data_IF_131214623385
#
_entry.id   IF_131214623385
#
_cell.length_a   1.000
_cell.length_b   1.000
_cell.length_c   1.000
_cell.angle_alpha   90.00
_cell.angle_beta   90.00
_cell.angle_gamma   90.00
#
_symmetry.space_group_name_H-M   'P 1'
#
loop_
_entity.id
_entity.type
_entity.pdbx_description
1 polymer ?
#
# COMPACT_ATOMS: atom_id res chain seq x y z
N UNK A 1 4.48 60.06 -2.91
CA UNK A 1 4.62 58.99 -3.91
C UNK A 1 6.43 58.18 -2.64
N UNK A 2 5.96 57.12 -2.71
CA UNK A 2 6.26 55.85 -3.10
C UNK A 2 5.10 54.84 -2.26
N UNK A 3 4.86 53.61 -2.81
CA UNK A 3 4.90 52.67 -1.91
C UNK A 3 5.52 51.50 -1.90
N UNK A 4 5.80 51.17 -0.80
CA UNK A 4 6.99 49.69 -0.81
C UNK A 4 6.17 48.46 -1.26
N UNK A 5 6.76 47.79 -2.29
CA UNK A 5 6.08 46.70 -2.49
C UNK A 5 7.08 45.29 -1.77
N UNK A 6 6.06 44.88 -0.82
CA UNK A 6 6.62 43.99 -0.27
C UNK A 6 6.36 42.93 -1.03
N UNK A 7 8.19 42.30 -1.54
CA UNK A 7 8.77 41.18 -2.19
C UNK A 7 8.41 39.90 -1.13
N UNK A 8 7.27 39.37 -1.66
CA UNK A 8 6.52 37.95 -0.51
C UNK A 8 7.82 36.59 -1.79
N UNK A 9 9.15 36.05 -0.74
CA UNK A 9 9.98 35.21 -1.22
C UNK A 9 9.18 34.00 -0.87
N UNK A 10 8.72 33.35 -2.03
CA UNK A 10 8.44 32.03 -2.49
C UNK A 10 9.51 31.26 -2.14
N UNK A 11 9.46 30.99 -1.05
CA UNK A 11 10.85 29.53 -0.54
C UNK A 11 10.13 28.51 -1.47
N UNK A 12 10.17 28.16 -2.51
CA UNK A 12 10.74 26.83 -3.07
C UNK A 12 11.19 25.72 -2.45
N UNK A 13 10.66 25.14 -1.06
CA UNK A 13 10.88 24.00 -0.66
C UNK A 13 12.03 22.84 -1.26
N UNK A 14 13.04 23.23 -1.31
CA UNK A 14 13.70 21.67 -2.14
C UNK A 14 12.91 20.46 -1.71
N UNK A 15 13.49 19.29 -2.42
CA UNK A 15 12.16 17.77 -2.18
C UNK A 15 13.66 17.65 -1.06
N UNK A 16 12.92 16.86 0.31
CA UNK A 16 14.13 16.94 1.68
C UNK A 16 14.90 15.81 0.63
N UNK A 17 16.34 15.66 1.27
CA UNK A 17 16.91 14.97 0.88
C UNK A 17 16.73 13.14 1.48
N UNK A 18 17.06 12.92 0.46
CA UNK A 18 16.67 11.26 0.45
C UNK A 18 17.40 10.29 1.42
N UNK A 19 16.90 10.55 2.91
CA UNK A 19 17.12 9.30 4.19
C UNK A 19 17.32 8.38 3.86
N UNK A 20 18.43 7.39 3.59
CA UNK A 20 18.98 5.68 4.12
C UNK A 20 17.93 5.78 5.22
N UNK A 21 17.38 4.62 5.47
CA UNK A 21 16.94 3.84 6.99
C UNK A 21 17.12 3.05 6.97
N UNK A 22 17.39 2.42 8.27
CA UNK A 22 18.06 0.96 8.73
C UNK A 22 16.82 0.09 8.59
N UNK A 23 16.42 -1.09 8.14
CA UNK A 23 15.04 -2.00 8.10
C UNK A 23 15.36 -3.66 9.09
N UNK A 24 16.60 -3.68 8.95
CA UNK A 24 17.22 -4.71 9.95
C UNK A 24 19.07 -4.46 10.19
N UNK A 25 19.72 -6.04 10.29
CA UNK A 25 21.11 -6.81 9.98
C UNK A 25 21.25 -7.35 9.34
N UNK A 26 22.51 -7.80 8.63
CA UNK A 26 22.49 -8.99 8.32
C UNK A 26 23.57 -10.03 9.25
N UNK A 27 23.46 -11.49 8.66
CA UNK A 27 24.51 -11.94 10.14
C UNK A 27 25.47 -11.93 10.54
N UNK A 28 26.26 -10.90 9.46
CA UNK A 28 27.35 -10.51 10.30
C UNK A 28 27.12 -8.81 10.44
N UNK A 29 26.01 -8.16 10.94
CA UNK A 29 25.93 -7.60 11.68
C UNK A 29 25.93 -5.87 10.85
N UNK A 30 26.08 -6.13 9.52
CA UNK A 30 25.76 -4.78 8.77
C UNK A 30 24.13 -4.41 8.16
N UNK A 31 24.06 -3.70 8.41
CA UNK A 31 22.87 -2.19 8.31
C UNK A 31 22.52 -3.14 6.78
N UNK A 32 20.97 -3.11 6.67
CA UNK A 32 20.11 -3.24 5.28
C UNK A 32 19.65 -1.75 5.39
N UNK A 33 19.33 -0.95 4.10
CA UNK A 33 19.21 -0.37 3.99
C UNK A 33 18.50 0.10 3.07
N UNK A 34 17.45 0.92 3.08
CA UNK A 34 16.57 0.98 2.34
C UNK A 34 16.27 3.07 2.51
N UNK A 35 16.35 3.25 1.16
CA UNK A 35 16.04 5.06 0.60
C UNK A 35 15.12 5.10 0.26
N UNK A 36 13.89 6.45 0.70
CA UNK A 36 12.91 6.63 0.19
C UNK A 36 13.12 7.89 -0.62
N UNK A 37 12.68 8.11 -1.87
CA UNK A 37 12.56 9.15 -2.81
C UNK A 37 10.93 9.18 -2.87
N UNK A 38 10.67 10.82 -3.11
CA UNK A 38 9.62 10.89 -3.39
C UNK A 38 8.53 11.62 -2.11
N UNK A 39 7.57 11.96 -2.83
CA UNK A 39 6.24 12.04 -1.57
C UNK A 39 6.12 11.06 -0.35
N UNK A 40 6.58 11.29 0.87
CA UNK A 40 5.89 10.08 1.62
C UNK A 40 4.14 9.76 1.76
N UNK A 41 3.16 10.91 1.44
CA UNK A 41 2.15 10.65 1.22
C UNK A 41 1.47 9.66 0.07
N UNK A 42 2.71 10.23 -0.95
CA UNK A 42 2.33 9.13 -2.27
C UNK A 42 1.34 8.02 -2.21
N UNK A 43 0.21 7.96 -2.70
CA UNK A 43 -0.45 6.55 -2.72
C UNK A 43 0.03 5.08 -3.54
N UNK A 44 0.83 5.59 -4.23
CA UNK A 44 1.24 4.26 -5.14
C UNK A 44 3.31 3.96 -4.34
N UNK A 45 3.20 3.20 -4.19
CA UNK A 45 5.23 2.94 -3.64
C UNK A 45 5.16 1.76 -4.30
N UNK A 46 6.60 2.09 -4.90
CA UNK A 46 7.21 1.17 -6.17
C UNK A 46 8.48 0.56 -5.06
N UNK A 47 8.57 -0.69 -4.65
CA UNK A 47 10.16 -1.55 -3.67
C UNK A 47 10.74 -1.64 -5.20
N UNK A 48 12.14 -1.39 -4.98
CA UNK A 48 12.85 -1.67 -5.98
C UNK A 48 13.95 -1.96 -5.55
N UNK A 49 14.66 -3.18 -5.33
CA UNK A 49 15.61 -4.05 -4.42
C UNK A 49 16.63 -4.54 -6.03
N UNK A 50 18.00 -3.94 -5.59
CA UNK A 50 18.90 -3.80 -6.68
C UNK A 50 19.47 -5.43 -6.34
N UNK A 51 19.73 -5.96 -5.23
CA UNK A 51 20.13 -7.78 -5.32
C UNK A 51 19.67 -8.52 -3.74
N UNK A 52 19.56 -9.38 -3.63
CA UNK A 52 19.26 -10.78 -3.45
C UNK A 52 20.70 -11.60 -2.98
N UNK A 53 21.12 -11.81 -4.30
CA UNK A 53 22.15 -12.74 -4.31
C UNK A 53 23.03 -11.85 -4.01
N UNK A 54 24.22 -11.98 -3.61
CA UNK A 54 25.31 -10.81 -3.38
C UNK A 54 26.27 -11.00 -4.30
N UNK A 55 26.33 -11.69 -5.43
CA UNK A 55 27.59 -11.50 -6.47
C UNK A 55 26.57 -11.31 -7.95
N UNK A 56 25.48 -11.17 -7.62
CA UNK A 56 24.28 -10.19 -8.82
C UNK A 56 24.15 -8.88 -8.68
N UNK A 57 25.58 -8.32 -8.70
CA UNK A 57 25.63 -6.69 -8.52
C UNK A 57 24.72 -5.43 -9.14
N UNK A 58 24.53 -5.99 -10.68
CA UNK A 58 24.67 -4.69 -11.79
C UNK A 58 22.86 -4.28 -11.00
N UNK A 59 22.20 -4.43 -10.44
CA UNK A 59 21.05 -3.70 -10.00
C UNK A 59 21.24 -2.67 -9.25
N UNK A 60 22.84 -2.48 -8.30
CA UNK A 60 23.20 -1.56 -7.55
C UNK A 60 23.33 0.02 -8.52
N UNK A 61 23.84 -0.41 -10.09
CA UNK A 61 23.48 0.83 -10.71
C UNK A 61 22.01 1.39 -11.50
N UNK A 62 21.17 0.83 -11.02
CA UNK A 62 19.83 1.14 -11.19
C UNK A 62 19.30 1.82 -9.94
N UNK A 63 19.73 1.63 -8.73
CA UNK A 63 19.35 2.31 -7.80
C UNK A 63 20.21 3.50 -7.32
N UNK A 64 20.82 3.62 -7.64
CA UNK A 64 21.87 4.60 -7.84
C UNK A 64 21.26 5.54 -8.42
N UNK A 65 20.94 5.35 -9.87
CA UNK A 65 20.35 5.87 -10.87
C UNK A 65 18.85 6.68 -10.23
N UNK A 66 17.76 5.64 -9.80
CA UNK A 66 16.64 6.25 -9.23
C UNK A 66 16.78 6.92 -7.37
N UNK A 67 17.98 6.89 -7.11
CA UNK A 67 17.90 7.92 -6.01
C UNK A 67 18.28 9.42 -6.67
N UNK A 68 18.60 9.21 -7.47
CA UNK A 68 18.84 10.51 -8.09
C UNK A 68 17.50 11.43 -9.60
N UNK A 69 16.30 10.61 -9.15
CA UNK A 69 15.54 10.96 -9.98
C UNK A 69 14.37 11.27 -9.29
N UNK A 70 13.48 12.65 -9.56
CA UNK A 70 12.58 12.51 -9.05
C UNK A 70 11.67 11.76 -9.14
N UNK A 71 10.83 11.01 -8.49
CA UNK A 71 9.32 10.28 -8.85
C UNK A 71 8.46 10.34 -9.97
N UNK A 72 7.59 10.23 -10.54
CA UNK A 72 6.62 10.63 -10.88
C UNK A 72 5.67 11.35 -10.12
N UNK A 73 4.34 12.09 -10.33
CA UNK A 73 3.43 12.53 -9.08
C UNK A 73 2.87 11.40 -8.76
N UNK A 74 2.28 11.57 -6.90
CA UNK A 74 1.74 10.42 -6.61
C UNK A 74 2.41 9.07 -6.46
N UNK A 75 4.01 8.92 -6.68
CA UNK A 75 4.50 8.06 -6.27
C UNK A 75 5.69 7.95 -5.44
N UNK A 76 5.68 7.12 -4.56
CA UNK A 76 7.53 7.25 -3.84
C UNK A 76 7.79 5.88 -3.85
N UNK A 77 9.38 6.21 -4.01
CA UNK A 77 10.47 5.03 -4.51
C UNK A 77 10.97 4.72 -3.24
N UNK A 78 10.77 3.30 -2.88
CA UNK A 78 11.50 2.46 -1.96
C UNK A 78 12.50 1.63 -2.43
N UNK A 79 14.16 2.45 -2.22
CA UNK A 79 15.41 1.77 -3.06
C UNK A 79 16.05 1.15 -2.27
N UNK A 80 15.75 0.15 -2.10
CA UNK A 80 16.91 -1.37 -1.24
C UNK A 80 18.24 -1.58 -2.17
N UNK A 81 19.12 -1.01 -1.92
CA UNK A 81 20.88 -1.60 -2.78
C UNK A 81 21.10 -2.61 -2.88
N UNK A 82 20.71 -3.63 -1.87
CA UNK A 82 20.86 -5.16 -1.49
C UNK A 82 20.51 -5.38 -0.06
N UNK A 83 19.83 -6.68 0.08
CA UNK A 83 19.47 -7.42 0.87
C UNK A 83 20.46 -8.11 1.73
N UNK A 84 21.64 -8.37 0.58
CA UNK A 84 22.41 -9.39 1.33
C UNK A 84 24.23 -8.55 1.24
N UNK A 85 24.09 -7.80 1.79
CA UNK A 85 25.54 -7.14 1.98
C UNK A 85 26.86 -8.31 2.44
N UNK A 86 26.21 -9.12 3.11
CA UNK A 86 27.44 -10.04 3.58
C UNK A 86 28.30 -10.82 2.42
N UNK A 87 27.03 -11.08 1.67
CA UNK A 87 27.25 -11.95 0.17
C UNK A 87 28.27 -11.18 -1.10
N UNK A 88 27.69 -9.40 -1.01
CA UNK A 88 28.43 -8.66 -1.93
C UNK A 88 29.98 -8.55 -1.33
N UNK A 89 29.83 -8.22 0.12
CA UNK A 89 31.59 -8.20 0.78
C UNK A 89 32.07 -9.66 0.26
N UNK A 90 31.69 -10.52 -0.27
CA UNK A 90 32.25 -12.00 -0.05
C UNK A 90 32.19 -12.57 -1.82
N UNK A 91 31.59 -12.03 -2.16
CA UNK A 91 31.31 -12.46 -3.77
C UNK A 91 30.57 -13.57 -3.92
N UNK A 92 29.87 -13.99 -2.65
CA UNK A 92 29.07 -15.20 -3.27
C UNK A 92 27.34 -14.90 -3.23
N UNK A 93 27.03 -16.24 -4.23
CA UNK A 93 25.34 -16.07 -4.96
C UNK A 93 24.63 -15.61 -2.77
N UNK A 94 25.17 -16.66 -1.96
CA UNK A 94 24.51 -16.87 -0.69
C UNK A 94 24.91 -15.80 0.18
N UNK A 95 24.40 -15.45 1.52
CA UNK A 95 24.44 -15.12 2.69
C UNK A 95 25.81 -15.42 2.90
N UNK A 96 25.98 -14.77 4.98
CA UNK A 96 27.22 -15.69 5.68
C UNK A 96 27.24 -16.66 5.64
N UNK A 97 25.59 -17.40 6.24
CA UNK A 97 25.61 -18.87 6.73
C UNK A 97 25.63 -19.30 5.14
N UNK A 98 25.81 -19.42 4.21
CA UNK A 98 25.51 -20.02 2.88
C UNK A 98 24.26 -20.18 2.13
N UNK A 99 23.26 -19.72 2.79
CA UNK A 99 21.74 -19.52 2.83
C UNK A 99 21.66 -18.65 1.26
N UNK A 100 21.24 -19.46 0.39
CA UNK A 100 20.07 -18.81 -1.04
C UNK A 100 19.34 -18.02 -0.37
N UNK A 101 19.37 -17.03 -0.02
CA UNK A 101 17.98 -15.73 0.78
C UNK A 101 16.55 -16.05 -0.41
N UNK A 102 16.69 -16.42 -1.66
CA UNK A 102 15.55 -16.40 -2.61
C UNK A 102 15.32 -17.95 -2.90
N UNK A 103 15.56 -18.47 -1.90
CA UNK A 103 15.21 -19.97 -1.74
C UNK A 103 14.23 -19.79 0.23
N UNK A 104 14.97 -19.05 1.01
CA UNK A 104 14.60 -18.83 2.58
C UNK A 104 12.92 -18.48 2.67
N UNK A 105 12.17 -17.78 1.88
CA UNK A 105 10.93 -17.44 1.92
C UNK A 105 9.82 -18.06 2.17
N UNK A 106 8.97 -18.08 3.72
CA UNK A 106 8.03 -19.24 3.57
C UNK A 106 6.87 -19.45 2.92
N UNK A 107 7.01 -19.82 1.68
CA UNK A 107 5.67 -20.06 0.27
C UNK A 107 6.63 -20.98 -0.33
N UNK A 108 5.90 -22.35 -0.10
CA UNK A 108 6.55 -23.52 -0.85
C UNK A 108 7.76 -24.15 -0.79
N UNK A 109 8.03 -23.45 0.64
CA UNK A 109 9.39 -23.80 1.04
C UNK A 109 9.71 -25.58 1.16
N UNK A 110 10.85 -25.91 1.25
CA UNK A 110 11.48 -27.40 1.38
C UNK A 110 12.74 -27.31 1.70
N UNK A 111 13.07 -27.92 2.70
CA UNK A 111 14.21 -28.09 3.20
C UNK A 111 15.03 -28.99 1.86
N UNK A 112 16.63 -29.34 2.70
CA UNK A 112 17.48 -30.22 2.01
C UNK A 112 18.72 -29.19 1.68
N UNK A 113 19.75 -30.14 1.15
CA UNK A 113 21.01 -29.43 0.61
C UNK A 113 22.42 -29.00 2.12
N UNK A 114 23.12 -28.34 1.69
CA UNK A 114 24.17 -27.89 2.54
C UNK A 114 24.62 -26.27 2.24
N UNK A 115 25.13 -25.94 3.92
CA UNK A 115 25.37 -24.48 3.33
C UNK A 115 26.30 -24.24 1.87
N UNK A 116 25.95 -23.58 1.60
CA UNK A 116 26.55 -23.11 -0.37
C UNK A 116 26.27 -23.77 -1.18
N UNK A 117 25.84 -24.94 -0.98
CA UNK A 117 24.59 -25.22 -2.32
C UNK A 117 24.14 -24.23 -2.89
N UNK A 118 23.81 -24.14 -4.33
CA UNK A 118 23.19 -23.07 -4.95
C UNK A 118 21.89 -22.60 -4.76
N UNK A 119 21.43 -23.83 -4.16
CA UNK A 119 20.24 -23.38 -4.17
C UNK A 119 19.59 -23.77 -2.39
N UNK A 120 20.83 -24.18 -1.41
CA UNK A 120 20.26 -24.45 0.02
C UNK A 120 19.51 -23.43 0.65
N UNK A 121 18.02 -23.58 1.08
CA UNK A 121 16.88 -22.53 1.54
C UNK A 121 17.15 -22.21 3.09
N UNK A 122 18.07 -22.83 3.62
CA UNK A 122 18.63 -22.41 4.85
C UNK A 122 17.90 -23.92 6.09
N UNK A 123 17.80 -23.84 7.23
CA UNK A 123 17.22 -24.69 8.36
C UNK A 123 16.38 -24.32 8.66
N UNK A 124 15.49 -23.63 8.24
CA UNK A 124 13.94 -23.52 8.58
C UNK A 124 13.25 -21.88 7.43
N UNK A 125 12.30 -22.44 7.23
CA UNK A 125 11.79 -20.93 6.07
C UNK A 125 12.17 -19.83 7.15
N UNK A 126 12.44 -18.71 6.78
CA UNK A 126 12.72 -17.41 7.25
C UNK A 126 13.53 -17.43 8.38
N UNK A 127 15.10 -18.72 8.16
CA UNK A 127 15.85 -18.61 9.13
C UNK A 127 16.76 -17.73 9.32
N UNK A 128 17.02 -16.92 8.35
CA UNK A 128 17.95 -15.60 7.76
C UNK A 128 17.22 -14.47 8.26
N UNK A 129 18.29 -13.52 9.04
CA UNK A 129 17.92 -11.84 9.46
C UNK A 129 17.49 -11.27 8.30
N UNK A 130 18.34 -11.41 7.02
CA UNK A 130 18.42 -10.54 6.08
C UNK A 130 16.27 -11.05 5.54
N UNK A 131 16.17 -12.05 5.17
CA UNK A 131 15.07 -12.87 4.75
C UNK A 131 13.79 -12.31 5.62
N UNK A 132 13.77 -12.26 6.91
CA UNK A 132 12.79 -11.62 7.80
C UNK A 132 12.94 -10.18 7.85
N UNK A 133 13.80 -9.29 7.69
CA UNK A 133 13.87 -8.13 7.46
C UNK A 133 13.20 -7.52 6.73
N UNK A 134 13.46 -8.26 5.01
CA UNK A 134 13.15 -8.08 3.46
C UNK A 134 11.52 -8.00 3.87
N UNK A 135 11.41 -9.33 4.57
CA UNK A 135 9.77 -9.32 4.72
C UNK A 135 8.88 -8.25 5.83
N UNK A 136 8.73 -7.46 6.28
CA UNK A 136 8.66 -6.71 7.83
C UNK A 136 8.51 -5.64 6.54
N UNK A 137 10.00 -5.26 5.70
CA UNK A 137 9.93 -4.17 4.95
C UNK A 137 9.24 -3.72 4.01
N UNK A 138 8.62 -5.09 3.44
CA UNK A 138 7.62 -5.41 2.27
C UNK A 138 6.46 -5.07 3.07
N UNK A 139 6.10 -5.40 4.17
CA UNK A 139 4.91 -5.74 4.88
C UNK A 139 4.41 -4.11 5.45
N UNK A 140 5.61 -3.39 5.56
CA UNK A 140 5.08 -1.63 5.93
C UNK A 140 5.04 -1.05 4.82
N UNK A 141 6.45 -1.33 3.83
CA UNK A 141 6.22 -0.68 2.55
C UNK A 141 4.30 -0.56 2.44
N UNK A 142 4.28 -1.72 2.26
CA UNK A 142 3.10 -2.20 0.91
C UNK A 142 2.93 -1.36 -0.49
N UNK A 143 3.69 -2.60 -1.30
CA UNK A 143 4.48 -1.65 -2.27
C UNK A 143 3.45 -2.02 -3.66
N UNK A 144 2.83 -1.12 -4.23
CA UNK A 144 1.96 -1.91 -5.56
C UNK A 144 2.36 -2.02 -5.93
N UNK A 145 3.76 -2.04 -6.40
CA UNK A 145 4.70 -2.79 -7.16
C UNK A 145 5.95 -3.22 -6.81
N UNK A 146 7.05 -4.77 -7.16
CA UNK A 146 8.28 -4.67 -6.17
C UNK A 146 8.85 -5.24 -8.05
N UNK A 147 9.98 -4.77 -8.04
CA UNK A 147 11.10 -5.13 -8.75
C UNK A 147 12.09 -5.83 -8.19
N UNK A 148 12.54 -6.83 -8.37
CA UNK A 148 13.69 -7.69 -8.06
C UNK A 148 14.47 -7.75 -8.98
N UNK A 149 15.66 -7.11 -9.06
CA UNK A 149 17.40 -7.25 -9.84
C UNK A 149 17.91 -8.41 -9.59
N UNK A 150 18.58 -9.22 -10.85
CA UNK A 150 18.62 -10.49 -10.88
C UNK A 150 19.79 -10.61 -11.96
N UNK A 151 20.85 -11.47 -11.90
CA UNK A 151 21.52 -11.68 -12.86
C UNK A 151 21.26 -13.57 -12.89
N UNK A 152 22.34 -14.02 -14.45
CA UNK A 152 22.26 -13.19 -15.54
C UNK A 152 21.42 -13.26 -16.72
N UNK A 153 20.74 -13.68 -16.62
CA UNK A 153 19.41 -14.50 -18.17
C UNK A 153 19.16 -13.43 -19.24
N UNK A 154 19.24 -12.09 -18.97
CA UNK A 154 19.01 -11.54 -19.54
C UNK A 154 17.27 -11.15 -20.27
N UNK A 155 16.92 -11.11 -19.29
CA UNK A 155 15.07 -11.18 -19.67
C UNK A 155 14.54 -10.56 -18.40
N UNK A 156 12.98 -10.52 -18.50
CA UNK A 156 11.79 -10.29 -17.11
C UNK A 156 11.33 -11.35 -17.09
N UNK A 157 10.86 -12.13 -15.69
CA UNK A 157 10.47 -12.71 -15.45
C UNK A 157 8.80 -12.80 -15.10
N UNK A 158 7.93 -13.47 -15.94
CA UNK A 158 6.93 -13.54 -15.95
C UNK A 158 6.39 -14.09 -14.47
N UNK A 159 5.61 -13.26 -14.05
CA UNK A 159 5.50 -13.20 -12.58
C UNK A 159 4.18 -14.19 -12.52
N UNK A 160 4.18 -15.80 -12.04
CA UNK A 160 3.12 -16.75 -11.40
C UNK A 160 2.57 -16.09 -10.54
N UNK A 161 1.31 -16.17 -10.74
CA UNK A 161 0.31 -15.60 -9.53
C UNK A 161 -0.16 -14.40 -9.02
N UNK A 162 0.08 -13.01 -10.02
CA UNK A 162 0.08 -11.86 -10.36
C UNK A 162 -0.41 -11.25 -11.53
N UNK A 163 -0.49 -10.41 -11.25
CA UNK A 163 -0.97 -9.49 -12.69
C UNK A 163 0.59 -9.24 -13.68
N UNK A 164 0.46 -10.02 -14.84
CA UNK A 164 1.73 -9.64 -16.07
C UNK A 164 1.53 -7.92 -16.44
N UNK A 165 0.48 -7.23 -16.64
CA UNK A 165 0.34 -6.40 -17.50
C UNK A 165 1.88 -4.92 -17.29
N UNK A 166 1.84 -4.88 -16.12
CA UNK A 166 3.38 -4.02 -15.57
C UNK A 166 4.65 -4.69 -16.04
N UNK A 167 4.19 -6.00 -15.61
CA UNK A 167 5.84 -6.86 -16.01
C UNK A 167 6.13 -6.70 -17.79
N UNK A 168 4.77 -7.01 -18.56
CA UNK A 168 5.48 -6.99 -19.97
C UNK A 168 5.93 -5.48 -20.50
N UNK A 169 4.96 -4.59 -19.86
CA UNK A 169 5.33 -2.87 -20.16
C UNK A 169 7.08 -2.38 -19.58
N UNK A 170 6.97 -3.56 -18.68
CA UNK A 170 8.52 -3.23 -18.15
C UNK A 170 9.48 -4.17 -19.59
N UNK A 171 9.49 -4.79 -19.67
CA UNK A 171 9.90 -5.44 -20.53
C UNK A 171 9.90 -5.00 -22.02
N UNK A 172 8.89 -4.53 -22.33
CA UNK A 172 9.13 -3.80 -23.88
C UNK A 172 10.09 -2.22 -23.62
N UNK A 173 9.95 -1.56 -22.23
CA UNK A 173 10.75 -0.09 -22.25
C UNK A 173 12.07 -0.90 -21.90
N UNK A 174 12.66 -1.89 -21.74
CA UNK A 174 14.44 -1.88 -21.41
C UNK A 174 14.59 -3.05 -22.58
N UNK A 175 13.83 -3.42 -23.29
CA UNK A 175 14.28 -4.16 -24.92
C UNK A 175 14.62 -6.17 -24.09
N UNK A 176 14.11 -6.46 -23.08
CA UNK A 176 14.12 -7.23 -22.73
C UNK A 176 12.97 -8.66 -23.02
N UNK A 177 13.30 -9.87 -23.48
CA UNK A 177 12.20 -10.94 -23.77
C UNK A 177 11.09 -10.68 -22.31
N UNK A 178 10.35 -10.93 -22.39
CA UNK A 178 9.22 -11.50 -20.86
C UNK A 178 8.67 -12.62 -21.48
N UNK A 179 9.79 -13.50 -20.04
CA UNK A 179 9.61 -15.33 -20.12
C UNK A 179 9.44 -15.95 -19.02
N UNK A 180 8.84 -16.93 -18.66
CA UNK A 180 8.57 -17.45 -17.49
C UNK A 180 9.87 -18.42 -17.36
N UNK A 181 10.10 -18.59 -15.92
CA UNK A 181 11.20 -19.13 -15.21
C UNK A 181 10.73 -20.69 -15.00
N UNK A 182 11.08 -21.33 -14.57
CA UNK A 182 10.90 -22.28 -13.62
C UNK A 182 10.00 -21.75 -12.14
N UNK A 183 9.19 -22.41 -11.90
CA UNK A 183 8.19 -22.10 -10.43
C UNK A 183 9.85 -22.96 -9.40
N UNK A 184 10.55 -21.84 -8.94
CA UNK A 184 10.95 -21.73 -7.78
C UNK A 184 10.38 -21.99 -6.60
N UNK A 185 11.11 -22.50 -5.28
CA UNK A 185 10.22 -22.82 -4.26
C UNK A 185 11.21 -21.66 -2.94
N UNK A 186 10.13 -21.53 -1.86
CA UNK A 186 11.13 -20.06 -1.50
C UNK A 186 11.56 -18.86 -1.88
N UNK A 187 10.70 -18.75 -2.71
CA UNK A 187 11.27 -17.19 -3.61
C UNK A 187 10.63 -16.09 -3.27
N UNK A 188 11.34 -14.93 -2.94
CA UNK A 188 10.56 -13.73 -2.61
C UNK A 188 9.71 -12.89 -3.41
N UNK A 189 9.75 -13.09 -4.35
CA UNK A 189 8.46 -12.76 -5.69
C UNK A 189 7.26 -13.72 -5.13
N UNK A 190 7.13 -15.12 -5.22
CA UNK A 190 6.71 -16.09 -4.73
C UNK A 190 5.96 -16.07 -3.45
N UNK A 191 6.40 -15.64 -2.79
CA UNK A 191 6.01 -15.39 -1.39
C UNK A 191 5.22 -14.19 -0.98
N UNK A 192 5.57 -12.82 -2.30
CA UNK A 192 4.79 -11.72 -1.51
C UNK A 192 3.73 -11.46 -2.82
N UNK A 193 3.68 -12.38 -4.10
CA UNK A 193 2.40 -12.18 -5.07
C UNK A 193 1.19 -13.15 -4.11
N UNK A 194 1.57 -14.13 -3.26
CA UNK A 194 0.61 -15.22 -2.75
C UNK A 194 -0.28 -14.18 -1.59
N UNK A 195 0.77 -13.27 -1.00
CA UNK A 195 0.25 -12.55 0.25
C UNK A 195 -0.11 -11.36 -0.01
N UNK A 196 -0.23 -10.82 -0.95
CA UNK A 196 -0.71 -9.82 -1.77
C UNK A 196 -1.58 -9.80 -2.86
N UNK A 197 -2.57 -10.50 -3.05
CA UNK A 197 -3.43 -10.42 -4.54
C UNK A 197 -3.55 -9.28 -5.26
N UNK A 198 -3.65 -9.02 -6.31
CA UNK A 198 -3.49 -7.33 -6.60
C UNK A 198 -2.38 -6.81 -6.46
N UNK A 199 -1.62 -6.87 -5.85
CA UNK A 199 -0.22 -6.59 -6.35
C UNK A 199 0.90 -7.27 -7.23
N UNK A 200 1.75 -6.78 -7.95
CA UNK A 200 3.02 -7.59 -8.75
C UNK A 200 4.43 -7.50 -7.92
N UNK A 201 4.66 -8.59 -7.82
CA UNK A 201 5.89 -8.48 -7.44
C UNK A 201 7.27 -9.70 -8.97
N UNK A 202 7.81 -8.85 -9.76
CA UNK A 202 8.90 -9.70 -10.54
C UNK A 202 10.17 -9.07 -10.37
N UNK A 203 10.90 -9.97 -11.43
CA UNK A 203 12.22 -10.60 -11.55
C UNK A 203 12.33 -9.31 -12.57
N UNK A 204 13.76 -9.06 -12.94
CA UNK A 204 14.59 -8.49 -13.71
C UNK A 204 15.69 -9.24 -13.71
N UNK A 205 16.05 -10.47 -15.04
CA UNK A 205 17.27 -10.93 -15.09
C UNK A 205 18.19 -9.61 -16.01
N UNK A 206 18.95 -9.33 -15.23
CA UNK A 206 19.93 -8.18 -16.15
C UNK A 206 21.10 -9.15 -16.98
N UNK A 207 21.83 -8.94 -17.60
CA UNK A 207 23.32 -9.24 -18.57
C UNK A 207 24.28 -10.01 -17.41
N UNK A 208 24.81 -10.80 -17.97
CA UNK A 208 26.47 -10.74 -16.97
C UNK A 208 27.58 -9.36 -17.12
N UNK A 209 27.90 -9.38 -15.76
CA UNK A 209 28.79 -8.35 -15.69
C UNK A 209 28.02 -7.30 -15.02
N UNK A 210 28.90 -5.77 -15.12
CA UNK A 210 28.73 -4.50 -14.72
C UNK A 210 27.77 -3.81 -16.33
N UNK A 211 26.45 -3.03 -15.40
CA UNK A 211 25.53 -2.78 -16.15
C UNK A 211 25.66 -1.23 -16.58
N UNK A 212 26.36 -0.85 -18.02
CA UNK A 212 26.88 0.39 -18.53
C UNK A 212 25.76 1.43 -18.26
N UNK A 213 26.17 3.02 -17.87
CA UNK A 213 25.54 4.02 -17.63
C UNK A 213 23.76 3.84 -18.44
N UNK A 214 23.88 3.89 -19.64
CA UNK A 214 22.59 3.82 -20.16
C UNK A 214 22.34 3.19 -20.42
N UNK A 215 22.45 2.06 -19.73
CA UNK A 215 21.62 0.82 -19.62
C UNK A 215 20.86 0.99 -18.25
N UNK A 216 21.45 1.19 -17.15
CA UNK A 216 20.93 1.89 -15.76
C UNK A 216 19.96 2.54 -15.84
N UNK A 217 20.48 3.72 -17.05
CA UNK A 217 19.43 4.88 -16.99
C UNK A 217 18.03 4.52 -17.73
N UNK A 218 18.34 3.11 -18.41
CA UNK A 218 17.01 2.99 -19.00
C UNK A 218 15.93 1.91 -18.48
N UNK A 219 16.55 1.13 -17.32
CA UNK A 219 16.01 0.64 -16.12
C UNK A 219 15.38 1.46 -15.42
N UNK A 220 16.48 2.76 -15.06
CA UNK A 220 15.75 3.59 -14.06
C UNK A 220 14.09 4.18 -14.60
N UNK A 221 14.35 4.97 -15.88
CA UNK A 221 13.31 5.07 -16.38
C UNK A 221 11.83 4.12 -16.61
N UNK A 222 12.35 2.56 -17.01
CA UNK A 222 11.67 1.73 -17.18
C UNK A 222 10.69 1.35 -15.40
N UNK A 223 11.21 1.60 -13.99
CA UNK A 223 10.64 2.04 -12.84
C UNK A 223 10.30 2.53 -13.15
N UNK A 224 10.11 4.45 -13.45
CA UNK A 224 9.35 5.33 -12.91
C UNK A 224 8.34 5.50 -13.97
N UNK A 225 8.55 4.53 -15.10
CA UNK A 225 7.18 4.51 -15.63
C UNK A 225 5.84 3.24 -15.91
N UNK A 226 6.08 2.26 -14.30
CA UNK A 226 5.19 1.69 -14.12
C UNK A 226 4.77 2.60 -12.78
N UNK A 227 3.96 3.75 -13.23
CA UNK A 227 2.93 3.60 -12.36
C UNK A 227 1.55 2.62 -12.88
N UNK A 228 0.81 1.96 -11.71
CA UNK A 228 -0.57 1.33 -11.81
C UNK A 228 -0.67 2.19 -12.98
N UNK A 229 -1.08 1.17 -13.95
CA UNK A 229 -2.53 1.64 -14.65
C UNK A 229 -3.79 1.52 -14.01
N UNK A 230 -4.22 2.64 -12.77
CA UNK A 230 -5.21 3.33 -12.23
C UNK A 230 -5.45 4.29 -12.23
N UNK A 231 -4.72 5.20 -12.68
CA UNK A 231 -4.85 6.62 -12.91
C UNK A 231 -5.45 6.69 -14.16
N UNK A 232 -5.65 6.00 -15.16
CA UNK A 232 -6.38 6.45 -16.21
C UNK A 232 -8.08 5.49 -16.49
N UNK A 233 -8.64 4.66 -15.55
CA UNK A 233 -9.97 4.96 -16.17
C UNK A 233 -10.38 6.29 -15.99
N UNK A 234 -11.02 6.92 -16.84
CA UNK A 234 -12.25 7.96 -16.93
C UNK A 234 -13.33 8.42 -15.98
N UNK A 235 -12.16 8.33 -14.50
CA UNK A 235 -13.44 8.96 -13.40
C UNK A 235 -12.71 10.14 -12.89
N UNK A 236 -13.62 10.69 -12.38
CA UNK A 236 -13.18 12.38 -11.42
C UNK A 236 -11.41 12.12 -11.07
N UNK A 237 -10.91 13.48 -11.43
CA UNK A 237 -9.56 13.64 -10.75
C UNK A 237 -9.73 13.65 -9.04
N UNK A 238 -8.78 12.68 -8.50
CA UNK A 238 -8.32 12.89 -6.94
C UNK A 238 -8.67 14.47 -6.41
N UNK A 239 -9.84 14.77 -5.39
CA UNK A 239 -9.59 15.78 -4.70
C UNK A 239 -8.17 15.91 -3.77
N UNK A 240 -8.25 17.12 -3.54
CA UNK A 240 -6.90 17.25 -2.15
C UNK A 240 -7.27 16.80 -1.22
N UNK A 241 -6.27 16.40 -1.11
CA UNK A 241 -6.54 15.17 0.59
C UNK A 241 -5.36 15.31 1.81
N UNK A 242 -5.52 15.73 2.47
CA UNK A 242 -4.54 15.66 3.77
C UNK A 242 -4.30 14.30 3.98
N UNK A 243 -3.20 14.15 4.45
CA UNK A 243 -2.79 12.60 4.81
C UNK A 243 -2.72 12.92 6.53
N UNK A 244 -3.45 12.81 6.97
CA UNK A 244 -3.89 12.75 8.63
C UNK A 244 -3.63 11.31 9.24
N UNK A 245 -2.28 10.31 9.16
CA UNK A 245 -2.55 8.87 9.90
C UNK A 245 -3.50 8.93 11.22
N UNK A 246 -4.29 8.30 11.91
CA UNK A 246 -4.39 7.72 13.14
C UNK A 246 -3.73 6.44 12.94
N UNK A 247 -2.81 6.15 14.30
CA UNK A 247 -1.98 5.10 14.62
C UNK A 247 -2.66 3.34 13.75
N UNK A 248 -2.37 3.28 12.88
CA UNK A 248 -2.79 2.02 12.44
C UNK A 248 -1.93 1.11 12.06
N UNK A 249 -0.77 0.73 13.73
CA UNK A 249 0.05 -0.39 13.39
C UNK A 249 -0.06 -1.58 13.70
N UNK A 250 0.86 -2.66 13.86
CA UNK A 250 0.71 -4.16 13.79
C UNK A 250 -0.02 -4.40 14.67
N UNK A 251 -0.35 -3.84 15.77
CA UNK A 251 -1.81 -4.30 17.11
C UNK A 251 -2.78 -4.36 16.35
N UNK A 252 -3.18 -3.10 16.32
CA UNK A 252 -4.15 -2.79 14.99
C UNK A 252 -4.52 -3.48 14.15
N UNK A 253 -3.34 -3.78 13.22
CA UNK A 253 -3.98 -5.09 11.98
C UNK A 253 -4.00 -6.35 13.21
N UNK A 254 -3.57 -7.29 13.84
CA UNK A 254 -3.80 -8.26 14.51
C UNK A 254 -5.45 -8.25 15.25
N UNK A 255 -5.79 -6.89 16.03
CA UNK A 255 -6.85 -6.80 16.37
C UNK A 255 -8.05 -7.06 15.25
N UNK A 256 -7.71 -6.16 13.79
CA UNK A 256 -8.46 -6.46 12.97
C UNK A 256 -8.62 -7.57 12.05
N UNK A 257 -8.21 -8.59 11.91
CA UNK A 257 -7.85 -10.05 11.90
C UNK A 257 -8.77 -10.56 12.94
N UNK A 258 -8.33 -10.49 13.66
CA UNK A 258 -9.42 -10.94 15.12
C UNK A 258 -10.79 -11.21 15.18
N UNK A 259 -10.56 -9.33 14.68
CA UNK A 259 -12.69 -8.77 14.50
C UNK A 259 -13.13 -9.55 12.96
N UNK A 260 -12.28 -9.56 11.90
CA UNK A 260 -12.88 -10.12 10.64
C UNK A 260 -12.91 -11.49 10.56
N UNK A 261 -12.05 -12.52 11.36
CA UNK A 261 -12.20 -14.00 11.45
C UNK A 261 -13.63 -13.97 12.63
N UNK A 262 -14.01 -13.27 13.45
CA UNK A 262 -15.30 -13.59 14.21
C UNK A 262 -16.62 -13.25 13.26
N UNK A 263 -16.55 -11.73 12.72
CA UNK A 263 -17.39 -11.56 11.96
C UNK A 263 -17.56 -12.02 10.28
N UNK A 264 -16.76 -12.13 9.68
CA UNK A 264 -16.90 -12.65 8.72
C UNK A 264 -16.23 -14.07 8.32
N UNK A 265 -15.49 -14.12 9.27
CA UNK A 265 -14.75 -15.88 9.02
C UNK A 265 -13.28 -15.84 8.79
N UNK A 266 -13.08 -14.93 8.21
CA UNK A 266 -11.63 -14.97 8.04
C UNK A 266 -11.06 -14.00 8.49
N UNK A 267 -9.13 -14.49 8.80
CA UNK A 267 -8.60 -13.51 9.40
C UNK A 267 -7.74 -12.63 8.49
N UNK A 268 -8.78 -11.38 7.88
CA UNK A 268 -7.69 -10.86 7.10
C UNK A 268 -8.17 -8.94 7.64
N UNK A 269 -6.93 -8.13 7.48
CA UNK A 269 -7.33 -7.10 7.95
C UNK A 269 -7.06 -5.99 6.37
N UNK A 270 -6.97 -6.53 5.65
CA UNK A 270 -6.68 -5.74 4.11
C UNK A 270 -8.46 -5.56 3.46
N UNK A 271 -8.59 -4.22 3.78
CA UNK A 271 -10.12 -4.31 2.14
C UNK A 271 -9.50 -4.47 1.22
N UNK A 272 -10.09 -5.61 0.46
CA UNK A 272 -10.01 -6.20 -0.57
C UNK A 272 -11.10 -5.89 -2.01
N UNK A 273 -10.86 -5.01 -3.05
CA UNK A 273 -12.07 -5.01 -3.90
C UNK A 273 -13.31 -3.87 -2.97
N UNK A 274 -12.78 -2.85 -2.43
CA UNK A 274 -14.32 -2.29 -1.82
C UNK A 274 -15.05 -2.15 -2.91
N UNK A 275 -16.78 -2.83 -2.47
CA UNK A 275 -17.61 -2.38 -2.96
C UNK A 275 -18.47 -1.36 -2.76
N UNK A 276 -18.60 -1.03 -1.27
CA UNK A 276 -19.45 -0.02 -0.94
C UNK A 276 -18.88 1.28 -0.18
N UNK A 277 -19.38 2.27 -0.10
CA UNK A 277 -19.02 3.79 0.49
C UNK A 277 -19.95 3.89 1.20
N UNK A 278 -19.50 4.05 2.70
CA UNK A 278 -20.74 4.74 3.43
C UNK A 278 -20.36 5.95 3.98
N UNK A 279 -21.34 6.61 4.02
CA UNK A 279 -21.20 8.05 4.27
C UNK A 279 -21.99 7.80 5.97
N UNK A 280 -20.89 8.89 6.98
CA UNK A 280 -21.68 9.01 8.13
C UNK A 280 -21.41 10.40 8.52
N UNK A 281 -21.80 11.13 9.81
CA UNK A 281 -21.22 12.26 10.60
C UNK A 281 -20.67 11.62 11.83
N UNK A 282 -19.99 12.44 12.60
CA UNK A 282 -18.92 12.59 13.16
C UNK A 282 -19.81 12.66 14.92
N UNK A 283 -21.05 12.84 14.87
CA UNK A 283 -21.88 13.23 16.06
C UNK A 283 -20.78 14.88 16.83
N UNK A 284 -20.35 14.96 16.38
CA UNK A 284 -19.27 16.29 16.90
C UNK A 284 -19.17 17.00 15.77
N UNK A 285 -18.52 18.71 16.62
CA UNK A 285 -18.81 19.66 15.66
C UNK A 285 -16.97 20.08 15.26
N UNK A 286 -15.97 19.35 15.55
CA UNK A 286 -14.66 19.47 15.26
C UNK A 286 -13.59 18.27 14.64
N UNK A 287 -12.79 18.51 13.80
CA UNK A 287 -12.10 17.61 13.12
C UNK A 287 -11.62 16.70 14.10
N UNK A 288 -10.41 17.86 15.29
CA UNK A 288 -9.43 17.05 16.77
C UNK A 288 -10.50 16.06 17.50
N UNK A 289 -12.27 16.25 17.51
CA UNK A 289 -12.62 15.52 18.34
C UNK A 289 -12.54 14.18 18.04
N UNK A 290 -13.19 13.52 15.96
CA UNK A 290 -13.54 12.64 15.99
C UNK A 290 -11.93 12.39 15.37
N UNK A 291 -10.93 12.50 15.21
CA UNK A 291 -9.78 12.14 14.81
C UNK A 291 -9.26 11.28 16.42
N UNK A 292 -8.84 11.92 17.70
CA UNK A 292 -8.64 11.87 18.39
C UNK A 292 -9.74 10.37 18.94
N UNK A 293 -10.90 10.67 18.55
CA UNK A 293 -11.77 9.09 19.15
C UNK A 293 -11.09 8.02 18.10
N UNK A 294 -11.08 8.09 16.81
CA UNK A 294 -10.33 6.90 15.94
C UNK A 294 -8.73 6.69 16.50
N UNK A 295 -8.05 7.74 16.77
CA UNK A 295 -7.02 7.42 17.39
C UNK A 295 -6.61 6.86 18.43
N UNK A 296 -7.32 6.81 19.70
CA UNK A 296 -7.29 5.87 20.49
C UNK A 296 -7.57 4.53 20.38
N UNK A 297 -8.25 4.00 19.30
CA UNK A 297 -8.67 2.59 19.19
C UNK A 297 -8.70 2.03 20.29
N UNK A 298 -9.52 2.61 21.33
CA UNK A 298 -10.48 1.85 22.43
C UNK A 298 -11.68 0.92 22.31
N UNK A 299 -11.95 -0.24 23.00
CA UNK A 299 -12.86 -0.59 22.99
C UNK A 299 -14.47 0.10 22.67
N UNK A 300 -15.19 -0.31 21.74
CA UNK A 300 -16.25 0.56 21.60
C UNK A 300 -17.41 0.18 23.15
N UNK A 301 -17.89 0.98 23.37
CA UNK A 301 -18.86 1.15 25.33
C UNK A 301 -19.81 0.06 24.70
N UNK A 302 -20.53 -0.15 23.54
CA UNK A 302 -21.81 -1.16 23.27
C UNK A 302 -21.41 -2.36 23.17
N UNK A 303 -20.06 -3.19 22.64
CA UNK A 303 -19.84 -4.17 23.12
C UNK A 303 -18.67 -4.81 23.08
N UNK A 304 -17.65 -3.80 23.38
CA UNK A 304 -16.41 -3.74 24.23
C UNK A 304 -15.29 -4.19 22.56
N UNK A 305 -15.34 -3.80 21.38
CA UNK A 305 -15.04 -4.51 20.19
C UNK A 305 -13.55 -4.24 20.02
N UNK A 306 -12.83 -4.45 19.32
CA UNK A 306 -11.34 -4.36 18.95
C UNK A 306 -11.38 -4.48 17.23
N UNK A 307 -10.52 -4.42 16.80
CA UNK A 307 -9.97 -2.78 17.24
C UNK A 307 -10.87 -1.80 17.38
N UNK A 308 -10.68 -0.70 17.76
CA UNK A 308 -11.57 0.75 17.97
C UNK A 308 -12.11 1.01 16.76
N UNK A 309 -12.81 2.01 16.78
CA UNK A 309 -13.77 2.94 15.14
C UNK A 309 -12.80 2.86 14.48
N UNK A 310 -12.88 3.35 13.44
CA UNK A 310 -12.41 4.17 12.53
C UNK A 310 -13.02 4.51 11.13
N UNK A 311 -12.22 5.65 10.26
CA UNK A 311 -13.19 6.07 8.87
C UNK A 311 -11.77 6.05 8.40
N UNK A 312 -11.62 5.48 6.85
CA UNK A 312 -10.84 6.02 5.86
C UNK A 312 -10.65 7.47 5.57
N UNK A 313 -12.13 8.23 5.35
CA UNK A 313 -11.51 10.03 5.86
C UNK A 313 -12.38 10.19 6.64
N UNK A 314 -12.05 11.80 6.74
CA UNK A 314 -12.66 12.69 7.48
C UNK A 314 -12.68 14.33 6.68
N UNK A 315 -14.16 14.52 6.69
CA UNK A 315 -14.21 15.82 5.79
C UNK A 315 -14.63 16.60 6.60
N UNK A 316 -13.93 17.58 7.21
CA UNK A 316 -13.98 19.33 8.24
C UNK A 316 -15.20 20.28 7.62
N UNK A 317 -15.53 21.01 8.38
CA UNK A 317 -16.71 21.96 8.05
C UNK A 317 -16.25 22.73 6.79
N UNK A 318 -14.89 22.96 6.76
CA UNK A 318 -15.04 24.09 5.60
C UNK A 318 -14.84 23.36 4.20
N UNK A 319 -14.43 21.83 4.30
CA UNK A 319 -14.44 20.87 2.81
C UNK A 319 -13.24 20.09 2.75
N UNK A 320 -11.73 20.75 3.83
CA UNK A 320 -11.17 19.80 4.27
C UNK A 320 -10.90 18.43 4.00
N UNK A 321 -10.47 17.88 3.59
CA UNK A 321 -10.63 15.95 3.16
C UNK A 321 -9.57 15.28 3.61
N UNK A 322 -9.10 15.03 4.94
CA UNK A 322 -8.34 13.93 5.35
C UNK A 322 -8.42 12.70 4.98
N UNK A 323 -7.12 11.96 5.05
CA UNK A 323 -7.28 10.72 5.03
C UNK A 323 -6.92 9.70 6.55
N UNK A 324 -7.30 9.44 6.89
CA UNK A 324 -7.35 8.37 8.15
C UNK A 324 -6.71 7.37 8.68
N UNK A 325 -6.68 6.65 7.06
CA UNK A 325 -6.45 4.83 7.00
C UNK A 325 -6.45 4.93 5.45
N UNK A 326 -5.18 4.35 5.35
CA UNK A 326 -4.48 3.77 3.90
C UNK A 326 -5.87 2.48 3.07
N UNK A 327 -6.82 3.01 2.20
CA UNK A 327 -7.38 2.36 1.43
C UNK A 327 -6.90 0.48 1.38
N UNK A 328 -6.04 -0.02 1.85
CA UNK A 328 -5.22 -1.40 1.91
C UNK A 328 -6.17 -2.09 3.10
N UNK A 329 -6.67 -1.07 3.87
CA UNK A 329 -6.74 -1.88 5.75
C UNK A 329 -8.28 -1.84 5.90
N UNK A 330 -8.75 -2.51 6.58
CA UNK A 330 -10.34 -1.96 6.95
C UNK A 330 -10.19 -1.74 8.20
N UNK A 331 -11.24 -0.68 7.89
CA UNK A 331 -11.71 -0.11 8.88
C UNK A 331 -13.11 -0.25 9.87
N UNK A 332 -13.27 -0.08 11.51
CA UNK A 332 -14.29 -0.90 11.82
C UNK A 332 -15.01 0.69 11.88
N UNK A 333 -16.35 1.07 10.61
CA UNK A 333 -16.88 1.92 10.64
C UNK A 333 -18.45 1.49 10.61
N UNK A 334 -19.04 0.22 10.19
CA UNK A 334 -20.00 -0.25 9.99
C UNK A 334 -20.13 -2.13 9.86
N UNK A 335 -20.21 -2.01 10.94
CA UNK A 335 -20.10 -3.38 11.16
C UNK A 335 -21.26 -4.39 10.21
N UNK A 336 -21.15 -5.41 10.02
CA UNK A 336 -21.42 -6.48 8.50
C UNK A 336 -20.79 -5.69 7.20
N UNK A 337 -20.43 -4.52 7.31
CA UNK A 337 -19.85 -4.47 5.83
C UNK A 337 -18.13 -3.66 5.65
N UNK A 338 -17.33 -4.11 6.62
CA UNK A 338 -16.11 -3.46 7.20
C UNK A 338 -15.20 -3.97 6.19
N UNK A 339 -15.36 -5.23 5.47
CA UNK A 339 -14.78 -6.11 5.07
C UNK A 339 -14.98 -6.04 3.31
N UNK A 340 -15.61 -4.78 3.08
CA UNK A 340 -16.22 -4.39 1.84
C UNK A 340 -16.21 -3.00 1.46
N UNK A 341 -16.13 -2.20 2.69
CA UNK A 341 -16.64 -0.95 3.05
C UNK A 341 -15.72 0.40 3.12
N UNK A 342 -15.71 1.58 2.20
CA UNK A 342 -15.01 2.50 2.57
C UNK A 342 -15.79 4.08 3.48
N UNK A 343 -15.68 3.89 4.57
CA UNK A 343 -16.48 5.06 5.46
C UNK A 343 -15.73 6.24 5.11
N UNK A 344 -16.57 7.20 4.99
CA UNK A 344 -16.30 8.74 5.02
C UNK A 344 -17.00 9.55 5.86
N UNK A 345 -16.37 10.01 6.78
CA UNK A 345 -17.12 10.86 8.51
C UNK A 345 -17.07 12.32 8.12
N UNK A 346 -17.81 13.28 8.35
CA UNK A 346 -18.40 14.38 8.05
C UNK A 346 -18.54 14.75 9.63
N UNK A 347 -17.54 15.69 9.57
CA UNK A 347 -17.84 17.02 10.94
C UNK A 347 -18.98 17.27 11.10
N UNK A 348 -19.30 16.81 11.79
CA UNK A 348 -21.26 17.71 12.00
C UNK A 348 -21.91 16.12 13.16
N UNK A 349 -23.21 17.08 13.35
CA UNK A 349 -24.46 16.51 14.20
C UNK A 349 -25.55 15.57 13.68
N UNK A 350 -25.70 16.30 12.32
CA UNK A 350 -26.84 15.81 11.66
C UNK A 350 -26.35 15.54 10.12
N UNK A 351 -27.44 14.92 9.48
CA UNK A 351 -27.42 15.15 7.98
C UNK A 351 -27.69 16.69 7.50
N UNK A 352 -28.71 17.04 8.12
CA UNK A 352 -28.73 18.54 7.39
C UNK A 352 -27.90 19.22 7.54
N UNK A 353 -26.53 19.08 8.66
CA UNK A 353 -25.65 19.71 9.14
C UNK A 353 -24.49 19.34 8.07
N UNK A 354 -24.46 18.48 7.42
CA UNK A 354 -23.77 18.36 6.37
C UNK A 354 -23.79 18.67 5.31
N UNK A 355 -24.87 18.24 4.92
CA UNK A 355 -25.84 18.96 3.63
C UNK A 355 -25.79 20.06 3.24
N UNK A 356 -26.56 20.89 4.08
CA UNK A 356 -26.30 22.48 4.29
C UNK A 356 -24.85 23.47 4.76
N UNK A 357 -24.04 22.65 4.05
CA UNK A 357 -22.46 22.82 4.30
C UNK A 357 -22.30 22.91 2.86
N UNK A 358 -22.23 23.76 2.28
CA UNK A 358 -21.52 23.73 0.73
C UNK A 358 -20.61 23.08 0.36
N UNK A 359 -19.36 23.61 1.06
CA UNK A 359 -18.15 23.30 1.01
C UNK A 359 -17.87 21.65 1.33
N UNK A 360 -18.05 21.80 2.78
CA UNK A 360 -18.18 20.00 2.88
C UNK A 360 -19.01 19.34 2.26
N UNK A 361 -19.99 19.67 1.40
CA UNK A 361 -20.78 18.78 0.53
C UNK A 361 -20.21 18.59 -0.89
N UNK A 362 -19.39 19.78 -1.25
CA UNK A 362 -18.97 19.72 -2.69
C UNK A 362 -17.79 18.77 -2.31
N UNK A 363 -16.70 18.80 -1.08
CA UNK A 363 -15.61 17.90 -1.04
C UNK A 363 -16.07 16.50 -1.11
N UNK A 364 -17.46 15.81 -0.51
CA UNK A 364 -18.00 14.68 0.11
C UNK A 364 -17.92 14.48 -1.72
N UNK A 365 -18.71 15.15 -2.34
CA UNK A 365 -19.14 14.26 -3.73
C UNK A 365 -18.35 14.26 -5.02
N UNK A 366 -16.69 15.08 -4.31
CA UNK A 366 -15.92 14.50 -5.10
C UNK A 366 -15.05 13.93 -4.82
N UNK A 367 -14.86 13.60 -3.78
CA UNK A 367 -14.09 12.49 -2.58
C UNK A 367 -14.97 10.88 -3.07
N UNK A 368 -16.29 10.99 -3.00
CA UNK A 368 -17.15 9.96 -3.19
C UNK A 368 -16.94 9.97 -4.50
N UNK A 369 -17.11 10.46 -5.97
CA UNK A 369 -17.02 10.57 -6.84
C UNK A 369 -15.82 10.02 -7.65
N UNK A 370 -14.25 10.11 -6.85
CA UNK A 370 -12.95 9.52 -7.42
C UNK A 370 -13.02 8.19 -6.62
N UNK A 371 -13.43 7.63 -5.38
CA UNK A 371 -13.63 6.78 -5.04
C UNK A 371 -14.33 5.75 -6.27
N UNK A 372 -15.52 5.83 -6.41
CA UNK A 372 -16.33 5.59 -7.59
C UNK A 372 -15.33 4.82 -8.77
N UNK A 373 -14.91 5.91 -9.24
CA UNK A 373 -13.96 5.77 -10.53
C UNK A 373 -13.39 5.03 -10.31
N UNK A 374 -12.41 5.12 -9.12
CA UNK A 374 -11.07 3.81 -8.85
C UNK A 374 -11.49 2.55 -8.35
N UNK A 375 -12.85 2.62 -7.54
CA UNK A 375 -13.17 1.01 -7.73
C UNK A 375 -14.46 0.50 -8.22
N UNK A 376 -14.76 1.25 -9.39
CA UNK A 376 -15.50 0.84 -10.00
C UNK A 376 -17.51 0.77 -9.16
N UNK A 377 -17.75 1.83 -7.93
CA UNK A 377 -18.55 1.78 -6.99
C UNK A 377 -19.99 2.28 -7.76
N UNK A 378 -20.52 1.43 -7.84
CA UNK A 378 -21.80 1.81 -8.61
C UNK A 378 -22.60 2.91 -7.38
N UNK A 379 -23.47 4.71 -7.69
CA UNK A 379 -23.99 5.49 -7.25
C UNK A 379 -25.04 4.60 -6.33
N UNK A 380 -25.78 3.22 -6.69
CA UNK A 380 -26.87 2.65 -5.85
C UNK A 380 -25.85 2.09 -4.19
N UNK A 381 -24.42 1.88 -4.64
CA UNK A 381 -23.89 1.36 -3.44
C UNK A 381 -23.05 2.46 -2.98
N UNK A 382 -23.30 3.87 -2.78
CA UNK A 382 -22.60 4.68 -1.71
C UNK A 382 -23.72 5.08 -0.90
N UNK A 383 -24.32 4.56 0.30
CA UNK A 383 -25.16 4.37 1.18
C UNK A 383 -24.44 5.06 2.50
N UNK A 384 -25.87 5.62 3.13
CA UNK A 384 -25.80 6.27 4.30
C UNK A 384 -25.46 4.93 5.26
N UNK A 385 -24.72 5.07 6.62
CA UNK A 385 -24.81 4.01 7.76
C UNK A 385 -26.25 3.66 7.88
N UNK A 386 -27.45 4.18 8.11
CA UNK A 386 -28.82 3.56 7.99
C UNK A 386 -29.24 2.54 7.09
N UNK A 387 -29.31 3.06 6.31
CA UNK A 387 -29.21 1.74 4.76
C UNK A 387 -28.20 0.39 5.06
N UNK A 388 -27.37 0.43 6.19
CA UNK A 388 -26.50 -0.96 6.48
C UNK A 388 -27.24 -1.99 5.98
N UNK A 389 -28.08 -2.50 6.32
CA UNK A 389 -28.62 -4.05 6.71
C UNK A 389 -29.06 -4.23 5.01
N UNK A 390 -29.76 -3.26 4.47
CA UNK A 390 -30.30 -3.46 3.07
C UNK A 390 -29.34 -3.44 1.79
N UNK A 391 -27.83 -3.15 2.12
CA UNK A 391 -26.86 -3.51 1.38
C UNK A 391 -26.99 -5.18 0.92
N UNK A 392 -26.59 -5.71 -0.29
CA UNK A 392 -26.36 -6.62 -0.84
C UNK A 392 -25.05 -6.75 -0.25
N UNK A 393 -24.06 -6.62 0.38
CA UNK A 393 -22.68 -6.67 0.72
C UNK A 393 -23.10 -7.05 2.38
N UNK A 394 -23.93 -6.84 2.95
CA UNK A 394 -24.05 -6.92 4.22
C UNK A 394 -23.84 -8.34 5.10
N UNK A 395 -23.12 -9.01 5.40
CA UNK A 395 -22.94 -9.77 6.56
C UNK A 395 -22.22 -9.61 7.43
N UNK A 396 -22.86 -10.56 8.54
CA UNK A 396 -22.75 -10.80 10.21
C UNK A 396 -22.88 -11.97 10.70
N UNK A 397 -21.64 -12.41 11.05
CA UNK A 397 -21.63 -14.23 11.76
C UNK A 397 -22.19 -13.71 13.02
N UNK A 398 -21.86 -12.50 14.00
CA UNK A 398 -21.98 -12.45 15.68
C UNK A 398 -23.27 -12.02 15.34
N UNK A 399 -24.11 -13.07 16.25
CA UNK A 399 -25.86 -13.03 16.03
C UNK A 399 -26.35 -11.54 16.85
N UNK A 400 -25.91 -11.55 18.17
CA UNK A 400 -26.33 -10.16 18.35
C UNK A 400 -25.37 -8.66 17.59
N UNK A 401 -24.70 -8.78 16.96
CA UNK A 401 -24.73 -7.27 15.85
C UNK A 401 -25.53 -7.83 14.50
N UNK A 402 -26.34 -8.64 13.95
CA UNK A 402 -26.40 -9.23 12.71
C UNK A 402 -27.59 -7.47 12.07
N UNK A 403 -28.74 -7.59 12.98
CA UNK A 403 -29.61 -6.74 12.87
C UNK A 403 -29.00 -5.14 13.04
N UNK A 404 -27.59 -5.16 13.69
CA UNK A 404 -27.76 -3.59 13.65
C UNK A 404 -27.24 -2.02 12.92
N UNK A 405 -27.56 -1.15 13.06
CA UNK A 405 -27.38 -0.22 12.34
C UNK A 405 -27.77 0.99 13.50
N UNK A 406 -26.99 2.33 13.03
CA UNK A 406 -26.95 3.58 13.11
C UNK A 406 -27.54 4.15 12.46
N UNK A 407 -28.55 5.02 13.00
CA UNK A 407 -29.62 6.12 12.16
C UNK A 407 -28.71 7.47 11.88
N UNK A 408 -27.34 7.73 10.95
CA UNK A 408 -26.41 8.34 10.15
C UNK A 408 -27.22 8.57 9.05
N UNK A 409 -27.14 9.40 8.04
CA UNK A 409 -27.43 9.33 6.63
C UNK A 409 -28.68 8.68 6.58
N UNK A 410 -29.87 9.09 6.73
CA UNK A 410 -31.17 8.42 6.41
C UNK A 410 -31.06 7.87 4.90
N UNK A 411 -32.19 6.95 4.66
CA UNK A 411 -32.21 6.90 3.38
C UNK A 411 -32.82 8.24 2.28
N UNK A 412 -33.90 8.68 2.82
CA UNK A 412 -33.95 10.30 2.33
C UNK A 412 -32.72 11.49 1.68
N UNK A 413 -32.34 11.33 2.36
CA UNK A 413 -31.01 12.30 2.61
C UNK A 413 -30.25 11.30 1.39
N UNK A 414 -29.57 10.43 1.67
CA UNK A 414 -29.28 9.52 0.49
C UNK A 414 -29.77 9.47 -0.75
N UNK A 415 -30.96 9.49 -1.27
CA UNK A 415 -31.96 9.43 -2.53
C UNK A 415 -31.06 10.71 -3.20
N UNK A 416 -31.18 12.18 -1.86
CA UNK A 416 -30.60 13.62 -2.77
C UNK A 416 -29.17 13.27 -2.95
N UNK A 417 -28.46 12.64 -1.99
CA UNK A 417 -26.99 12.68 -2.20
C UNK A 417 -26.74 12.17 -3.70
N UNK A 418 -27.46 11.00 -3.61
CA UNK A 418 -26.86 9.72 -4.87
C UNK A 418 -27.47 10.77 -6.10
N UNK A 419 -28.21 11.09 -5.98
CA UNK A 419 -28.99 11.95 -7.31
C UNK A 419 -27.93 13.08 -7.34
N UNK A 420 -27.22 13.65 -7.01
CA UNK A 420 -26.11 14.89 -7.13
C UNK A 420 -24.64 14.06 -7.61
N UNK A 421 -24.51 12.81 -7.10
CA UNK A 421 -23.17 12.38 -7.98
C UNK A 421 -23.47 11.86 -9.23
N UNK A 422 -24.19 12.06 -9.96
CA UNK A 422 -24.49 11.77 -11.89
C UNK A 422 -25.23 10.38 -11.40
#
# INVERSE_FOLDING_TARGET
MRPAVLAVLIALLAPAAAGAAGFGESVQGRSLEVTRVGDPAAPVRLLVVGSIHGNETAGHAVIARLRRLPPPPGVQLWLVRTVNPDGVRHGTRQNARGVDLNRNFPFRWAGGGRAFDTYYPGRAPASEPETRALQRLISDVDPSLTVFYHQALSLVNLAPGAGNAPVRAYARRVGLPARRLPRYRGTATSWQNQRAPGTTAFVVELPAGPLARGAAGRHARAVLALTPVSAQASGAPAPPIEWDPIPFGAERRRQMRQYSRRHYGEAKAKLVEPRVIVEHYTASSSFSSAFNTFAANAQDVEFGELPGVCAHFLIDRDGAIHQLVSLRWRCRHTVGLNDSAIGIEHVGVSDANVLGRPRQLTASLRLTRWLQGRFGIPARDVIGHSESLSSPYHHERVRAMRMRTHGDFGAATMRRYRARLG
#
